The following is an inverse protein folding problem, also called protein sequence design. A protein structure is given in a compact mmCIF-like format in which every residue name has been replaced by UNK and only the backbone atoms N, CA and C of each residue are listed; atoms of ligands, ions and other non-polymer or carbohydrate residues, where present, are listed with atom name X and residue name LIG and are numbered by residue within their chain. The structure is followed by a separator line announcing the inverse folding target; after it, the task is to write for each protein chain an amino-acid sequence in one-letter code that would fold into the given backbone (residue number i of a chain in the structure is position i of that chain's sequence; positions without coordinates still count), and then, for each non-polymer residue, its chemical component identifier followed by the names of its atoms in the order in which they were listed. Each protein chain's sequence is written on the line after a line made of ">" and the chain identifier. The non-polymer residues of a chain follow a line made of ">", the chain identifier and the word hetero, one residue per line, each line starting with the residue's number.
data_IF_319338140896
#
_entry.id   IF_319338140896
#
_cell.length_a   1.000
_cell.length_b   1.000
_cell.length_c   1.000
_cell.angle_alpha   90.00
_cell.angle_beta   90.00
_cell.angle_gamma   90.00
#
_symmetry.space_group_name_H-M   'P 1'
#
loop_
_entity.id
_entity.type
_entity.pdbx_description
1 polymer ?
#
# COMPACT_ATOMS: atom_id res chain seq x y z
N UNK A 1 -16.31 -62.91 13.19
CA UNK A 1 -17.06 -63.54 12.54
C UNK A 1 -18.63 -63.03 12.97
N UNK A 2 -19.14 -62.85 12.22
CA UNK A 2 -20.94 -62.33 11.93
C UNK A 2 -21.01 -60.86 13.10
N UNK A 3 -21.75 -59.89 12.85
CA UNK A 3 -22.59 -59.88 11.36
C UNK A 3 -24.03 -59.64 12.04
N UNK A 4 -24.61 -58.72 12.72
CA UNK A 4 -26.19 -58.60 12.24
C UNK A 4 -26.78 -57.08 12.13
N UNK A 5 -27.10 -56.90 11.03
CA UNK A 5 -28.61 -56.94 10.75
C UNK A 5 -29.43 -55.91 10.69
N UNK A 6 -29.53 -54.92 10.14
CA UNK A 6 -30.19 -54.00 9.38
C UNK A 6 -32.03 -54.03 9.59
N UNK A 7 -32.83 -53.89 10.28
CA UNK A 7 -33.92 -52.71 9.53
C UNK A 7 -34.93 -52.23 10.28
N UNK A 8 -34.68 -50.35 9.75
CA UNK A 8 -36.68 -50.60 9.30
C UNK A 8 -36.59 -50.11 10.49
N UNK A 9 -37.89 -49.08 10.42
CA UNK A 9 -38.58 -48.13 9.87
C UNK A 9 -38.36 -46.74 10.93
N UNK A 10 -39.12 -45.62 10.32
CA UNK A 10 -40.42 -44.56 10.30
C UNK A 10 -40.59 -44.06 11.51
N UNK A 11 -40.94 -42.89 10.88
CA UNK A 11 -42.32 -41.92 11.77
C UNK A 11 -41.60 -40.85 12.66
N UNK A 12 -41.90 -39.66 12.40
CA UNK A 12 -42.73 -38.35 12.91
C UNK A 12 -42.26 -38.17 14.38
N UNK A 13 -41.82 -36.90 14.67
CA UNK A 13 -41.79 -36.38 16.12
C UNK A 13 -42.00 -34.78 15.96
N UNK A 14 -42.72 -34.51 15.88
CA UNK A 14 -42.56 -33.01 15.77
C UNK A 14 -41.86 -32.52 17.28
N UNK A 15 -40.81 -31.54 17.51
CA UNK A 15 -40.57 -30.95 18.29
C UNK A 15 -39.69 -29.21 18.48
N UNK A 16 -40.49 -28.30 18.24
CA UNK A 16 -40.03 -27.15 17.97
C UNK A 16 -39.45 -27.20 19.19
N UNK A 17 -37.85 -26.87 19.48
CA UNK A 17 -37.55 -26.40 20.65
C UNK A 17 -36.61 -24.71 20.49
N UNK A 18 -37.35 -24.14 20.78
CA UNK A 18 -37.03 -22.32 20.69
C UNK A 18 -35.94 -22.39 21.44
N UNK A 19 -34.25 -22.15 20.71
CA UNK A 19 -33.47 -21.84 21.68
C UNK A 19 -33.25 -20.17 21.50
N UNK A 20 -34.28 -19.48 21.81
CA UNK A 20 -33.20 -17.66 22.03
C UNK A 20 -32.32 -17.76 22.44
N UNK A 21 -31.27 -18.04 21.60
CA UNK A 21 -29.90 -17.23 22.15
C UNK A 21 -29.88 -15.54 21.84
N UNK A 22 -29.84 -15.63 23.48
CA UNK A 22 -29.49 -14.17 23.85
C UNK A 22 -28.13 -13.92 23.12
N UNK A 23 -28.16 -13.04 22.23
CA UNK A 23 -26.72 -12.30 21.87
C UNK A 23 -26.52 -11.25 22.50
N UNK A 24 -25.45 -11.00 23.14
CA UNK A 24 -24.98 -10.08 23.86
C UNK A 24 -24.54 -9.03 23.15
N UNK A 25 -25.53 -7.87 23.29
CA UNK A 25 -25.48 -6.35 22.82
C UNK A 25 -23.71 -5.81 22.32
N UNK A 26 -23.62 -6.05 21.43
CA UNK A 26 -22.59 -5.01 20.82
C UNK A 26 -21.18 -4.77 21.26
N UNK A 27 -20.52 -5.51 20.51
CA UNK A 27 -19.31 -5.11 20.40
C UNK A 27 -19.19 -3.91 18.98
N UNK A 28 -18.32 -2.97 19.63
CA UNK A 28 -19.03 -1.25 18.76
C UNK A 28 -17.71 -2.28 17.17
N UNK A 29 -18.74 -2.27 16.28
CA UNK A 29 -18.30 -2.34 15.40
C UNK A 29 -16.91 -1.51 14.87
N UNK A 30 -15.81 -1.84 14.68
CA UNK A 30 -14.39 -0.79 14.12
C UNK A 30 -14.98 -0.24 13.08
N UNK A 31 -15.26 0.84 12.76
CA UNK A 31 -15.59 1.50 11.86
C UNK A 31 -14.56 1.32 10.75
N UNK A 32 -15.26 1.32 9.30
CA UNK A 32 -13.91 0.33 8.44
C UNK A 32 -13.36 1.72 8.51
N UNK A 33 -12.05 0.90 8.22
CA UNK A 33 -10.77 1.89 8.29
C UNK A 33 -10.93 2.60 6.55
N UNK A 34 -10.55 4.08 6.95
CA UNK A 34 -11.13 4.88 5.45
C UNK A 34 -9.87 4.53 5.19
N UNK A 35 -10.12 4.68 3.50
CA UNK A 35 -8.59 4.60 3.09
C UNK A 35 -8.79 5.37 1.43
N UNK A 36 -7.36 6.34 1.00
CA UNK A 36 -7.83 6.93 -0.28
C UNK A 36 -6.60 7.13 -0.92
N UNK A 37 -6.68 6.56 -2.35
CA UNK A 37 -5.83 6.88 -3.05
C UNK A 37 -5.73 8.70 -3.63
N UNK A 38 -4.84 9.26 -3.01
CA UNK A 38 -4.44 10.61 -3.50
C UNK A 38 -3.14 10.94 -4.57
N UNK A 39 -2.90 9.98 -5.61
CA UNK A 39 -2.26 9.77 -6.31
C UNK A 39 -2.46 10.86 -7.42
N UNK A 40 -2.77 11.39 -7.82
CA UNK A 40 -3.60 11.85 -8.82
C UNK A 40 -3.30 13.28 -8.27
N UNK A 41 -3.75 13.65 -7.17
CA UNK A 41 -4.05 15.26 -5.92
C UNK A 41 -2.03 15.50 -5.64
N UNK A 42 -1.37 14.38 -5.52
CA UNK A 42 0.22 14.77 -5.35
C UNK A 42 0.74 14.61 -6.52
N UNK A 43 0.71 14.26 -7.47
CA UNK A 43 0.85 14.51 -9.03
C UNK A 43 0.62 15.92 -9.62
N UNK A 44 -0.39 16.33 -9.29
CA UNK A 44 -0.82 17.62 -9.89
C UNK A 44 -0.58 18.90 -9.36
N UNK A 45 0.33 18.26 -7.65
CA UNK A 45 0.44 19.75 -6.52
C UNK A 45 1.43 19.47 -5.93
N UNK A 46 2.31 18.30 -6.37
CA UNK A 46 3.53 18.95 -5.74
C UNK A 46 4.93 18.26 -6.50
N UNK A 47 6.32 18.79 -6.36
CA UNK A 47 7.50 18.11 -7.17
C UNK A 47 7.73 16.51 -7.08
N UNK A 48 6.74 16.20 -6.37
CA UNK A 48 7.32 14.60 -5.83
C UNK A 48 7.64 13.75 -7.72
N UNK A 49 7.21 14.24 -8.73
CA UNK A 49 7.18 12.97 -9.70
C UNK A 49 8.48 13.93 -9.98
N UNK A 50 8.58 15.18 -10.03
CA UNK A 50 10.28 15.78 -10.75
C UNK A 50 11.22 15.18 -10.01
N UNK A 51 11.18 14.69 -8.46
CA UNK A 51 12.06 14.36 -7.68
C UNK A 51 12.79 13.01 -8.27
N UNK A 52 11.68 12.24 -8.98
CA UNK A 52 11.50 10.64 -8.71
C UNK A 52 12.31 10.93 -10.51
N UNK A 53 12.45 11.59 -11.06
CA UNK A 53 12.62 11.70 -12.27
C UNK A 53 14.31 12.15 -12.27
N UNK A 54 14.62 12.87 -11.05
CA UNK A 54 16.05 13.74 -10.84
C UNK A 54 16.64 12.22 -10.32
N UNK A 55 16.22 11.40 -9.38
CA UNK A 55 16.77 9.83 -8.57
C UNK A 55 16.89 9.00 -10.30
N UNK A 56 16.14 9.62 -10.88
CA UNK A 56 16.33 8.10 -12.32
C UNK A 56 17.23 8.66 -12.68
N UNK A 57 17.91 9.97 -13.24
CA UNK A 57 18.82 10.88 -14.09
C UNK A 57 19.58 10.49 -13.26
N UNK A 58 19.96 10.06 -12.54
CA UNK A 58 21.39 9.76 -11.43
C UNK A 58 21.64 8.43 -11.20
N UNK A 59 20.39 7.81 -11.02
CA UNK A 59 20.66 6.34 -10.76
C UNK A 59 20.20 5.68 -11.82
N UNK A 60 19.63 5.59 -12.35
CA UNK A 60 18.64 4.30 -13.53
C UNK A 60 19.71 4.63 -14.59
N UNK A 61 19.74 3.05 -15.09
CA UNK A 61 20.37 2.51 -16.34
C UNK A 61 20.40 2.42 -17.37
N UNK A 62 21.18 2.63 -18.70
CA UNK A 62 20.36 2.68 -20.19
C UNK A 62 20.00 4.04 -20.47
N UNK A 63 19.26 3.96 -21.85
CA UNK A 63 19.43 5.30 -22.79
C UNK A 63 18.13 5.45 -23.08
N UNK A 64 16.97 4.56 -22.52
CA UNK A 64 15.47 4.92 -22.18
C UNK A 64 15.20 4.39 -21.02
N UNK A 65 15.56 5.62 -19.84
CA UNK A 65 15.02 5.66 -18.72
C UNK A 65 13.89 6.66 -17.90
N UNK A 66 12.87 5.98 -17.05
CA UNK A 66 11.62 6.92 -16.83
C UNK A 66 11.78 6.88 -15.58
N UNK A 67 11.37 7.42 -14.20
CA UNK A 67 10.46 6.97 -13.19
C UNK A 67 9.04 7.24 -13.24
N UNK A 68 8.35 6.64 -12.21
CA UNK A 68 6.65 6.71 -12.21
C UNK A 68 6.48 6.82 -11.21
N UNK A 69 5.59 7.39 -10.67
CA UNK A 69 5.07 7.79 -9.21
C UNK A 69 3.49 6.53 -9.39
N UNK A 70 3.66 5.35 -8.64
CA UNK A 70 2.36 4.56 -8.93
C UNK A 70 1.21 4.98 -8.26
N UNK A 71 1.11 5.25 -7.20
CA UNK A 71 0.51 5.25 -6.10
C UNK A 71 0.95 6.12 -4.62
N UNK A 72 0.24 6.79 -4.11
CA UNK A 72 -0.27 6.94 -2.97
C UNK A 72 -1.53 6.59 -2.73
N UNK A 73 -1.19 6.47 -1.40
CA UNK A 73 -2.42 5.75 -0.09
C UNK A 73 -2.25 6.25 1.28
N UNK A 74 -3.08 7.14 1.29
CA UNK A 74 -3.57 7.16 2.86
C UNK A 74 -5.05 6.66 3.30
N UNK A 75 -4.22 6.14 4.83
CA UNK A 75 -5.57 5.94 5.86
C UNK A 75 -5.68 6.20 7.01
N UNK A 76 -6.49 6.65 7.61
CA UNK A 76 -6.81 7.18 8.60
C UNK A 76 -6.26 6.29 9.74
N UNK A 77 -5.48 6.48 10.50
CA UNK A 77 -5.18 5.33 11.84
C UNK A 77 -6.03 5.72 13.41
N UNK A 78 -5.95 6.84 13.67
CA UNK A 78 -6.75 7.67 14.62
C UNK A 78 -7.11 9.21 14.42
N UNK A 79 -7.79 9.88 15.27
CA UNK A 79 -8.21 11.27 14.98
C UNK A 79 -7.27 12.25 14.31
N UNK A 80 -5.93 11.90 14.75
CA UNK A 80 -4.63 12.76 14.05
C UNK A 80 -4.12 12.18 13.18
N UNK A 81 -3.53 10.76 12.93
CA UNK A 81 -2.45 10.10 12.87
C UNK A 81 -3.13 9.12 11.62
N UNK A 82 -2.34 9.49 10.32
CA UNK A 82 -2.39 8.43 9.54
C UNK A 82 -1.59 7.69 8.55
N UNK A 83 -1.60 6.73 7.82
CA UNK A 83 -0.85 5.65 7.73
C UNK A 83 -0.34 6.42 5.67
N UNK A 84 0.39 6.49 5.47
CA UNK A 84 0.81 6.62 4.57
C UNK A 84 1.45 6.01 3.27
N UNK A 85 1.34 5.11 2.77
CA UNK A 85 1.82 3.82 1.22
C UNK A 85 2.31 4.84 -0.14
N UNK A 86 3.38 5.18 -0.62
CA UNK A 86 3.67 5.92 -1.50
C UNK A 86 4.37 4.35 -2.56
N UNK A 87 4.03 3.88 -3.95
CA UNK A 87 4.72 2.97 -4.89
C UNK A 87 5.57 3.99 -5.97
N UNK A 88 6.36 3.71 -6.27
CA UNK A 88 7.22 4.18 -7.60
C UNK A 88 7.87 3.08 -8.20
N UNK A 89 7.80 3.60 -9.39
CA UNK A 89 8.29 2.88 -10.46
C UNK A 89 10.01 3.09 -11.21
N UNK A 90 11.05 2.50 -11.48
CA UNK A 90 11.87 3.09 -12.04
C UNK A 90 12.38 2.14 -13.19
N UNK A 91 11.90 2.79 -14.47
CA UNK A 91 12.37 1.92 -15.88
C UNK A 91 13.82 2.52 -15.91
N UNK A 92 14.85 0.96 -16.10
CA UNK A 92 15.93 1.22 -16.70
C UNK A 92 15.93 0.12 -18.48
N UNK A 93 15.93 0.60 -19.16
CA UNK A 93 16.26 0.06 -20.39
C UNK A 93 17.26 0.76 -21.50
N UNK A 94 17.91 -0.28 -21.92
CA UNK A 94 18.90 -0.09 -23.07
C UNK A 94 18.49 -0.63 -24.35
N UNK A 95 17.90 0.17 -25.52
CA UNK A 95 18.13 0.09 -26.86
C UNK A 95 19.38 0.47 -27.81
N UNK A 96 19.47 -0.67 -28.25
CA UNK A 96 20.02 0.00 -29.51
C UNK A 96 19.76 0.29 -30.94
N UNK A 97 20.64 1.17 -31.75
CA UNK A 97 19.37 1.92 -33.10
C UNK A 97 19.02 0.61 -33.85
N UNK A 98 19.06 -0.48 -34.13
CA UNK A 98 18.85 -1.63 -34.31
C UNK A 98 17.51 -2.14 -34.01
N UNK A 99 16.97 -1.84 -32.94
CA UNK A 99 15.86 -1.89 -32.26
C UNK A 99 15.47 -3.15 -31.01
N UNK A 100 16.96 -3.91 -31.15
CA UNK A 100 17.38 -5.08 -30.00
C UNK A 100 17.60 -3.98 -28.43
N UNK A 101 17.59 -5.16 -27.76
CA UNK A 101 17.71 -4.56 -26.20
C UNK A 101 18.00 -5.50 -25.64
N UNK A 102 19.21 -4.58 -25.26
CA UNK A 102 20.35 -5.09 -24.29
C UNK A 102 19.90 -5.67 -22.74
N UNK A 103 19.09 -4.48 -22.50
CA UNK A 103 18.36 -5.25 -21.27
C UNK A 103 17.29 -4.40 -21.10
N UNK A 104 16.17 -4.70 -20.09
CA UNK A 104 14.92 -3.93 -19.57
C UNK A 104 14.55 -4.56 -17.99
N UNK A 105 14.57 -3.26 -17.28
CA UNK A 105 14.03 -4.00 -15.94
C UNK A 105 13.55 -2.70 -15.05
N UNK A 106 12.56 -3.19 -14.03
CA UNK A 106 12.01 -2.17 -13.41
C UNK A 106 12.83 -2.29 -12.14
N UNK A 107 13.07 -1.15 -11.16
CA UNK A 107 13.16 -1.09 -9.88
C UNK A 107 11.47 -0.95 -9.32
N UNK A 108 11.39 -1.31 -8.21
CA UNK A 108 10.05 -0.54 -7.54
C UNK A 108 10.56 -0.43 -5.96
N UNK A 109 9.71 0.82 -6.04
CA UNK A 109 10.18 1.97 -4.47
C UNK A 109 9.13 1.81 -3.61
N UNK A 110 8.87 1.27 -2.88
CA UNK A 110 7.41 1.29 -1.43
C UNK A 110 8.18 1.86 -0.23
N UNK A 111 7.36 2.93 -0.30
CA UNK A 111 7.81 4.07 1.10
C UNK A 111 6.61 3.90 1.78
N UNK A 112 6.98 3.48 3.31
CA UNK A 112 5.41 3.76 4.21
C UNK A 112 6.00 4.93 5.27
N UNK A 113 5.18 5.98 5.60
CA UNK A 113 4.97 6.87 6.84
C UNK A 113 3.88 6.86 7.93
N UNK A 114 3.96 8.00 8.16
CA UNK A 114 2.98 8.22 9.46
C UNK A 114 3.05 9.75 9.15
N UNK A 115 2.01 10.20 9.04
CA UNK A 115 1.30 11.55 8.68
C UNK A 115 1.00 11.89 10.17
N UNK A 116 0.90 13.30 10.73
CA UNK A 116 0.34 14.15 11.87
C UNK A 116 -0.33 15.19 11.12
N UNK A 117 -1.81 15.66 11.26
CA UNK A 117 -2.34 16.38 10.45
C UNK A 117 -2.65 17.97 10.98
N UNK A 118 -2.04 17.69 12.38
CA UNK A 118 -1.62 19.05 13.40
C UNK A 118 -0.27 19.50 12.87
N UNK A 119 0.50 18.91 12.77
CA UNK A 119 1.92 19.21 12.00
C UNK A 119 2.40 19.71 10.79
N UNK A 120 1.66 18.42 10.31
CA UNK A 120 2.04 18.15 8.98
C UNK A 120 3.28 17.49 8.81
N UNK A 121 3.71 16.71 9.69
CA UNK A 121 5.10 16.05 9.38
C UNK A 121 4.72 14.46 9.03
N UNK A 122 5.61 14.27 8.34
CA UNK A 122 5.42 12.68 7.51
C UNK A 122 6.69 12.39 7.87
N UNK A 123 6.76 11.26 8.94
CA UNK A 123 7.91 10.51 9.31
C UNK A 123 8.06 9.13 8.12
N UNK A 124 9.05 9.01 8.02
CA UNK A 124 9.02 7.78 6.84
C UNK A 124 9.67 6.59 8.26
N UNK A 125 8.62 5.48 8.05
CA UNK A 125 8.81 4.58 8.85
C UNK A 125 9.38 2.98 7.98
N UNK A 126 9.43 3.48 7.04
CA UNK A 126 9.77 2.16 6.26
C UNK A 126 10.10 2.34 4.88
N UNK A 127 10.95 1.37 4.31
CA UNK A 127 11.42 1.60 2.77
C UNK A 127 11.90 0.64 2.15
N UNK A 128 11.25 -0.18 0.82
CA UNK A 128 11.85 -1.33 0.64
C UNK A 128 12.07 -1.25 -1.10
N UNK A 129 12.99 -1.59 -1.37
CA UNK A 129 13.34 -1.22 -2.90
C UNK A 129 13.20 -3.13 -3.64
N UNK A 130 12.74 -2.95 -4.47
CA UNK A 130 12.68 -4.91 -5.23
C UNK A 130 13.59 -4.19 -6.71
N UNK A 131 13.86 -5.41 -6.79
CA UNK A 131 14.82 -6.02 -7.49
C UNK A 131 15.86 -4.36 -8.02
N UNK A 132 16.61 -4.22 -7.00
CA UNK A 132 17.84 -2.80 -6.94
C UNK A 132 18.92 -3.82 -7.49
N UNK A 133 18.72 -3.56 -8.56
CA UNK A 133 20.20 -4.01 -9.59
C UNK A 133 21.16 -2.79 -9.47
N UNK A 134 20.41 -1.34 -8.71
CA UNK A 134 21.14 -0.19 -9.05
C UNK A 134 21.66 0.41 -7.00
N UNK A 135 21.52 -0.26 -6.37
CA UNK A 135 21.84 0.18 -4.90
C UNK A 135 21.20 1.50 -4.42
N UNK A 136 19.85 1.48 -4.98
CA UNK A 136 18.88 2.41 -4.28
C UNK A 136 18.48 2.07 -3.23
N UNK A 137 18.69 0.35 -2.79
CA UNK A 137 18.19 0.36 -1.38
C UNK A 137 19.09 0.97 -0.15
N UNK A 138 20.50 0.95 -0.24
CA UNK A 138 21.09 2.16 0.61
C UNK A 138 20.40 3.71 0.70
N UNK A 139 20.55 4.37 -0.20
CA UNK A 139 19.77 5.72 -0.19
C UNK A 139 18.03 5.49 0.79
N UNK A 140 17.46 4.43 -0.04
CA UNK A 140 15.95 4.29 0.76
C UNK A 140 16.15 4.00 1.96
N UNK A 141 16.93 3.24 3.05
CA UNK A 141 17.09 3.33 4.33
C UNK A 141 17.31 4.44 4.98
N UNK A 142 18.06 5.13 3.99
CA UNK A 142 19.05 6.45 4.63
C UNK A 142 17.60 7.40 4.55
N UNK A 143 16.51 7.19 4.35
CA UNK A 143 15.06 8.09 4.42
C UNK A 143 14.19 7.25 5.84
N UNK A 144 14.59 6.42 6.37
CA UNK A 144 13.86 5.66 7.27
C UNK A 144 14.26 6.26 8.35
N UNK A 145 13.30 6.68 9.23
CA UNK A 145 13.15 7.82 10.63
C UNK A 145 13.11 9.15 10.46
N UNK A 146 13.18 9.74 9.12
CA UNK A 146 13.30 11.31 9.18
C UNK A 146 11.81 11.23 9.03
N UNK A 147 11.93 12.86 9.03
CA UNK A 147 10.61 13.41 9.20
C UNK A 147 10.78 14.31 7.95
N UNK A 148 9.57 14.90 6.95
CA UNK A 148 9.26 15.73 6.22
C UNK A 148 7.98 16.58 6.53
N UNK A 149 8.31 17.54 6.38
CA UNK A 149 6.99 18.82 6.45
C UNK A 149 6.36 18.63 5.33
N UNK A 150 5.22 18.56 5.21
CA UNK A 150 4.00 18.42 3.61
C UNK A 150 3.44 19.61 4.14
N UNK A 151 3.01 20.54 2.98
CA UNK A 151 2.84 21.47 2.97
C UNK A 151 1.32 21.34 2.54
N UNK A 152 0.62 22.24 3.25
CA UNK A 152 -0.66 21.48 3.29
C UNK A 152 -1.46 20.54 3.39
N UNK A 153 -0.74 19.82 4.20
CA UNK A 153 -0.97 18.00 4.57
C UNK A 153 -2.28 18.03 4.39
N UNK A 154 -3.47 18.72 5.32
CA UNK A 154 -5.02 18.17 5.12
C UNK A 154 -5.87 18.52 4.03
N UNK A 155 -4.91 18.62 2.67
CA UNK A 155 -5.50 18.86 1.67
C UNK A 155 -5.97 17.53 0.65
N UNK A 156 -4.93 16.58 1.42
CA UNK A 156 -4.62 15.17 1.09
C UNK A 156 -5.63 14.36 1.81
N UNK A 157 -6.12 14.88 3.05
CA UNK A 157 -6.95 13.91 3.94
C UNK A 157 -8.55 14.53 3.82
N UNK A 158 -8.84 14.98 3.20
CA UNK A 158 -10.20 16.20 3.01
C UNK A 158 -11.04 14.87 2.33
N UNK A 159 -11.63 14.34 3.29
CA UNK A 159 -13.08 12.96 2.90
C UNK A 159 -12.51 11.31 3.59
N UNK A 160 -11.18 11.78 4.41
CA UNK A 160 -11.27 10.32 5.27
C UNK A 160 -11.98 10.87 6.76
#
# INVERSE_FOLDING_TARGET
>A
MAGSVQHRKAARGLLVLGVLLSMPPGTPAAAPAQERDVTALVRKTTVLDQRLQEVCRTYCQGNQKAATLREIVVRRLDAHRYAVRGLATLLNQHALQSGYRLFSYTVEIEARGLLDDRTCELKVVGAEVKNDKVGLNKLAQREVGRTHRIEDCRRFLAGL
#
